data_IF_022239267156
#
_entry.id   IF_022239267156
#
_cell.length_a   1.000
_cell.length_b   1.000
_cell.length_c   1.000
_cell.angle_alpha   90.00
_cell.angle_beta   90.00
_cell.angle_gamma   90.00
#
_symmetry.space_group_name_H-M   'P 1'
#
loop_
_entity.id
_entity.type
_entity.pdbx_description
1 polymer ?
#
# COMPACT_ATOMS: atom_id res chain seq x y z
N UNK A 1 -29.68 -10.48 -10.31
CA UNK A 1 -28.55 -10.05 -10.16
C UNK A 1 -28.95 -8.97 -8.81
N UNK A 2 -28.57 -8.60 -7.43
CA UNK A 2 -28.43 -7.91 -6.61
C UNK A 2 -27.76 -6.49 -6.76
N UNK A 3 -28.44 -5.33 -7.13
CA UNK A 3 -27.55 -4.03 -7.52
C UNK A 3 -26.20 -4.10 -7.06
N UNK A 4 -25.37 -3.55 -7.81
CA UNK A 4 -23.78 -3.59 -7.37
C UNK A 4 -24.13 -2.00 -6.16
N UNK A 5 -23.56 -2.34 -4.74
CA UNK A 5 -23.17 -1.42 -3.47
C UNK A 5 -22.36 -0.40 -4.66
N UNK A 6 -22.99 0.89 -4.31
CA UNK A 6 -22.23 1.99 -4.67
C UNK A 6 -21.75 2.86 -3.59
N UNK A 7 -20.65 4.01 -3.93
CA UNK A 7 -20.29 5.11 -3.26
C UNK A 7 -21.09 6.02 -2.61
N UNK A 8 -21.69 6.37 -1.35
CA UNK A 8 -22.65 7.33 -0.89
C UNK A 8 -21.77 8.77 -1.41
N UNK A 9 -20.58 9.49 -1.17
CA UNK A 9 -20.22 10.03 -1.55
C UNK A 9 -18.56 10.01 -2.38
N UNK A 10 -18.44 11.13 -3.18
CA UNK A 10 -16.88 11.23 -4.03
C UNK A 10 -16.03 11.27 -2.62
N UNK A 11 -15.90 12.08 -1.27
CA UNK A 11 -14.60 11.81 -0.67
C UNK A 11 -14.91 10.68 0.14
N UNK A 12 -15.87 9.92 0.05
CA UNK A 12 -16.08 8.24 0.42
C UNK A 12 -14.81 7.32 -0.14
N UNK A 13 -15.11 7.26 -1.73
CA UNK A 13 -14.46 6.74 -3.13
C UNK A 13 -12.78 7.52 -2.65
N UNK A 14 -12.57 8.71 -2.78
CA UNK A 14 -11.59 8.57 -2.81
C UNK A 14 -10.47 8.23 -1.56
N UNK A 15 -11.10 8.65 -0.50
CA UNK A 15 -10.56 8.16 0.73
C UNK A 15 -10.73 6.51 0.68
N UNK A 16 -11.61 5.77 0.59
CA UNK A 16 -11.30 3.98 0.66
C UNK A 16 -10.51 3.84 -0.60
N UNK A 17 -10.24 4.59 -2.23
CA UNK A 17 -9.39 4.25 -2.70
C UNK A 17 -7.76 5.10 -1.89
N UNK A 18 -7.55 5.96 -1.56
CA UNK A 18 -6.34 6.20 -0.81
C UNK A 18 -6.10 5.31 -0.10
N UNK A 19 -6.62 5.02 0.58
CA UNK A 19 -6.75 4.33 2.15
C UNK A 19 -6.02 2.97 1.54
N UNK A 20 -6.48 2.12 0.64
CA UNK A 20 -6.20 0.82 -0.41
C UNK A 20 -4.88 1.60 -0.63
N UNK A 21 -3.85 2.32 -0.75
CA UNK A 21 -2.76 2.97 -1.47
C UNK A 21 -2.10 3.28 0.07
N UNK A 22 -2.39 4.45 0.68
CA UNK A 22 -1.97 4.67 1.96
C UNK A 22 -1.71 3.50 2.93
N UNK A 23 -0.43 2.99 3.21
CA UNK A 23 -0.48 1.58 4.18
C UNK A 23 1.15 1.61 4.78
N UNK A 24 1.31 0.26 4.90
CA UNK A 24 2.90 0.10 5.19
C UNK A 24 3.84 0.95 4.58
N UNK A 25 3.80 0.45 3.25
CA UNK A 25 4.63 0.90 1.91
C UNK A 25 5.08 2.91 2.42
N UNK A 26 3.78 3.47 2.36
CA UNK A 26 4.14 5.12 3.15
C UNK A 26 4.73 5.13 3.91
N UNK A 27 4.69 4.30 5.23
CA UNK A 27 5.03 4.70 6.68
C UNK A 27 6.23 4.47 7.08
N UNK A 28 6.21 3.17 6.35
CA UNK A 28 7.92 2.16 6.85
C UNK A 28 8.55 2.65 5.65
N UNK A 29 8.46 1.65 4.59
CA UNK A 29 9.22 1.45 3.71
C UNK A 29 9.77 2.93 2.95
N UNK A 30 9.39 3.68 2.37
CA UNK A 30 9.76 5.14 1.41
C UNK A 30 10.53 5.31 2.85
N UNK A 31 10.81 5.80 3.98
CA UNK A 31 11.81 6.77 5.21
C UNK A 31 12.65 5.52 4.87
N UNK A 32 12.47 4.26 5.02
CA UNK A 32 13.97 3.45 4.95
C UNK A 32 14.21 3.12 3.83
N UNK A 33 14.16 3.38 2.26
CA UNK A 33 14.22 3.37 1.64
C UNK A 33 15.18 5.00 1.20
N UNK A 34 14.33 5.75 1.66
CA UNK A 34 14.84 7.00 1.47
C UNK A 34 15.96 7.75 2.14
N UNK A 35 16.15 6.99 3.26
CA UNK A 35 17.25 6.64 4.00
C UNK A 35 18.67 5.89 3.53
N UNK A 36 18.06 5.16 3.15
CA UNK A 36 19.51 3.87 2.61
C UNK A 36 20.30 4.89 0.97
N UNK A 37 18.79 5.51 -0.19
CA UNK A 37 19.08 5.83 -1.37
C UNK A 37 19.30 7.66 -1.44
N UNK A 38 19.84 8.13 -0.17
CA UNK A 38 20.64 9.56 -0.20
C UNK A 38 19.46 11.12 -0.08
N UNK A 39 18.39 10.28 0.45
CA UNK A 39 17.84 11.36 1.40
C UNK A 39 16.55 11.92 -0.20
N UNK A 40 16.63 13.41 0.20
CA UNK A 40 15.74 14.25 -0.76
C UNK A 40 15.72 13.75 -2.12
N UNK A 41 16.95 13.42 -3.44
CA UNK A 41 17.10 13.42 -4.16
C UNK A 41 16.35 12.26 -4.38
N UNK A 42 16.30 10.85 -3.77
CA UNK A 42 15.44 9.70 -3.90
C UNK A 42 14.31 10.49 -4.08
N UNK A 43 13.40 11.35 -2.93
CA UNK A 43 12.00 11.65 -2.71
C UNK A 43 11.80 12.73 -4.48
N UNK A 44 12.82 13.17 -5.35
CA UNK A 44 12.81 13.76 -6.25
C UNK A 44 12.18 13.04 -7.20
N UNK A 45 13.22 11.52 -7.40
CA UNK A 45 13.06 10.71 -8.99
C UNK A 45 11.46 9.96 -7.96
N UNK A 46 11.29 9.62 -6.96
CA UNK A 46 9.91 8.90 -6.53
C UNK A 46 9.19 9.81 -6.82
N UNK A 47 8.76 11.17 -6.69
CA UNK A 47 7.77 12.09 -7.26
C UNK A 47 7.65 12.19 -8.05
N UNK A 48 8.81 12.24 -9.45
CA UNK A 48 8.91 12.28 -10.62
C UNK A 48 8.20 10.98 -11.24
N UNK A 49 8.95 9.88 -10.62
CA UNK A 49 7.78 8.63 -11.47
C UNK A 49 6.50 8.05 -10.72
N UNK A 50 5.98 8.76 -9.44
CA UNK A 50 4.15 8.64 -9.46
C UNK A 50 3.87 9.32 -10.48
N UNK A 51 4.41 10.37 -11.11
CA UNK A 51 3.75 11.10 -11.80
C UNK A 51 3.85 10.71 -13.58
N UNK A 52 4.65 9.68 -13.48
CA UNK A 52 4.94 9.25 -15.00
C UNK A 52 4.91 7.60 -15.06
N UNK A 53 4.76 7.04 -13.71
CA UNK A 53 4.13 6.02 -13.85
C UNK A 53 2.75 5.26 -12.94
N UNK A 54 2.94 6.04 -11.76
CA UNK A 54 2.02 5.74 -10.95
C UNK A 54 0.63 6.34 -11.43
N UNK A 55 0.22 7.83 -11.75
CA UNK A 55 -0.95 8.08 -12.32
C UNK A 55 -1.73 8.02 -13.52
N UNK A 56 -0.89 7.33 -14.39
CA UNK A 56 -1.08 6.31 -15.92
C UNK A 56 -1.57 5.24 -15.50
N UNK A 57 -1.01 4.39 -14.18
CA UNK A 57 -1.92 3.14 -14.15
C UNK A 57 -2.86 2.82 -12.89
N UNK A 58 -2.78 3.83 -12.10
CA UNK A 58 -4.10 4.12 -11.38
C UNK A 58 -5.14 4.65 -12.42
N UNK A 59 -5.04 5.00 -13.29
CA UNK A 59 -6.06 5.79 -14.10
C UNK A 59 -6.60 4.79 -15.21
N UNK A 60 -5.99 3.85 -15.59
CA UNK A 60 -6.12 2.68 -16.37
C UNK A 60 -7.01 1.94 -15.29
N UNK A 61 -6.33 1.19 -13.93
CA UNK A 61 -7.40 0.15 -13.63
C UNK A 61 -8.96 1.00 -13.25
N UNK A 62 -8.90 2.15 -12.48
CA UNK A 62 -9.95 2.92 -12.37
C UNK A 62 -11.20 3.09 -13.61
N UNK A 63 -10.00 2.95 -15.15
CA UNK A 63 -11.42 3.08 -16.06
C UNK A 63 -11.59 1.61 -16.46
N UNK A 64 -11.17 0.72 -16.11
CA UNK A 64 -11.56 -0.64 -16.43
C UNK A 64 -12.73 -0.82 -15.57
N UNK A 65 -12.57 -0.84 -13.80
CA UNK A 65 -13.64 -0.98 -12.95
C UNK A 65 -14.53 -0.28 -13.08
N UNK A 66 -14.66 1.12 -13.85
CA UNK A 66 -15.71 1.91 -14.04
C UNK A 66 -16.34 1.58 -14.97
N UNK A 67 -15.80 0.94 -16.38
CA UNK A 67 -16.36 1.06 -17.25
C UNK A 67 -17.23 -0.31 -17.22
N UNK A 68 -16.79 -1.42 -16.62
CA UNK A 68 -17.29 -2.52 -16.74
C UNK A 68 -18.32 -2.82 -15.34
N UNK A 69 -18.01 -1.66 -14.72
CA UNK A 69 -18.85 -2.10 -13.34
C UNK A 69 -18.53 -3.78 -12.67
N UNK A 70 -17.81 -4.18 -12.70
CA UNK A 70 -17.14 -5.32 -12.71
C UNK A 70 -15.57 -5.31 -11.32
N UNK A 71 -15.20 -6.37 -10.99
CA UNK A 71 -13.99 -6.81 -10.28
C UNK A 71 -13.48 -7.30 -11.38
N UNK A 72 -12.05 -7.12 -11.35
CA UNK A 72 -10.88 -7.74 -12.48
C UNK A 72 -11.09 -8.83 -13.37
N UNK A 73 -11.50 -10.09 -12.97
CA UNK A 73 -11.40 -11.30 -13.58
C UNK A 73 -12.70 -10.76 -14.68
N UNK A 74 -14.07 -10.45 -13.90
CA UNK A 74 -14.80 -10.70 -15.34
C UNK A 74 -14.94 -8.65 -15.63
N UNK A 75 -13.93 -8.05 -14.60
CA UNK A 75 -14.24 -6.54 -15.67
C UNK A 75 -13.29 -6.61 -16.91
N UNK A 76 -12.14 -7.56 -16.90
CA UNK A 76 -11.31 -7.50 -18.14
C UNK A 76 -12.31 -8.37 -19.11
N UNK A 77 -13.52 -9.42 -18.63
CA UNK A 77 -13.92 -10.61 -19.99
C UNK A 77 -15.44 -9.42 -20.11
N UNK A 78 -15.45 -8.82 -19.77
CA UNK A 78 -16.97 -7.57 -19.86
C UNK A 78 -16.07 -6.62 -21.40
N UNK A 79 -14.52 -6.19 -21.14
CA UNK A 79 -14.28 -5.15 -21.98
C UNK A 79 -13.00 -5.94 -23.32
N UNK A 80 -13.21 -7.12 -23.04
CA UNK A 80 -11.89 -7.23 -24.14
C UNK A 80 -12.37 -8.06 -25.23
N UNK A 81 -11.89 -8.00 -26.49
CA UNK A 81 -12.39 -8.51 -27.58
C UNK A 81 -12.45 -10.17 -27.48
N UNK A 82 -14.02 -10.55 -28.47
CA UNK A 82 -14.02 -12.11 -28.38
C UNK A 82 -12.82 -12.35 -28.64
N UNK A 83 -13.01 -14.17 -27.51
CA UNK A 83 -11.87 -14.58 -28.29
C UNK A 83 -10.45 -14.48 -27.74
N UNK A 84 -10.01 -13.15 -26.78
CA UNK A 84 -8.95 -12.79 -26.24
C UNK A 84 -9.00 -13.31 -24.96
N UNK A 85 -7.91 -13.13 -24.15
CA UNK A 85 -7.57 -14.12 -23.01
C UNK A 85 -6.85 -12.78 -21.84
N UNK A 86 -7.67 -11.75 -21.61
CA UNK A 86 -7.13 -11.05 -21.53
C UNK A 86 -7.61 -11.25 -19.77
N UNK A 87 -8.53 -12.07 -19.62
CA UNK A 87 -9.63 -11.89 -18.12
C UNK A 87 -8.59 -13.14 -17.80
N UNK A 88 -7.71 -13.76 -18.02
CA UNK A 88 -6.79 -14.57 -17.22
C UNK A 88 -6.09 -14.14 -16.19
N UNK A 89 -5.37 -12.30 -16.46
CA UNK A 89 -5.02 -11.52 -15.43
C UNK A 89 -5.98 -11.41 -14.50
N UNK A 90 -6.68 -11.58 -14.50
CA UNK A 90 -8.32 -11.38 -13.20
C UNK A 90 -7.89 -12.38 -12.59
N UNK A 91 -7.21 -13.85 -12.82
CA UNK A 91 -6.94 -15.01 -11.88
C UNK A 91 -5.86 -14.52 -11.03
N UNK A 92 -4.70 -13.33 -12.04
CA UNK A 92 -3.37 -13.27 -11.03
C UNK A 92 -3.75 -12.25 -9.98
N UNK A 93 -4.75 -11.15 -10.31
CA UNK A 93 -5.15 -10.45 -9.86
C UNK A 93 -5.80 -10.76 -8.28
N UNK A 94 -6.68 -11.61 -8.40
CA UNK A 94 -7.29 -12.30 -7.35
C UNK A 94 -6.04 -13.35 -6.32
N UNK A 95 -5.33 -13.98 -7.54
CA UNK A 95 -4.11 -14.64 -6.46
C UNK A 95 -3.43 -13.41 -5.66
N UNK A 96 -3.02 -12.40 -6.30
CA UNK A 96 -2.15 -11.37 -5.61
C UNK A 96 -2.81 -10.95 -4.91
N UNK A 97 -3.56 -10.05 -4.22
CA UNK A 97 -4.54 -9.43 -3.49
C UNK A 97 -4.55 -10.46 -2.54
N UNK A 98 -4.70 -12.14 -2.07
CA UNK A 98 -4.90 -13.22 -1.71
C UNK A 98 -3.62 -13.34 -0.83
N UNK A 99 -2.42 -13.69 -1.81
CA UNK A 99 -0.81 -13.69 -1.31
C UNK A 99 -0.68 -12.45 -0.21
N UNK A 100 -1.08 -10.99 -0.95
CA UNK A 100 -0.76 -9.74 -0.42
C UNK A 100 -1.20 -9.68 0.96
N UNK A 101 -2.58 -10.27 1.27
CA UNK A 101 -3.10 -10.34 2.70
C UNK A 101 -2.58 -11.70 3.84
N UNK A 102 -2.02 -12.52 3.09
CA UNK A 102 -1.51 -13.75 3.61
C UNK A 102 -0.24 -13.12 4.82
N UNK A 103 0.92 -12.76 3.90
CA UNK A 103 1.28 -11.60 4.83
C UNK A 103 1.52 -10.26 5.47
N UNK A 104 0.34 -9.74 4.80
CA UNK A 104 0.36 -8.03 5.36
C UNK A 104 -0.33 -8.13 6.46
N UNK A 105 -1.73 -9.19 6.63
CA UNK A 105 -2.07 -8.85 7.84
C UNK A 105 -1.25 -9.06 9.55
N UNK A 106 -0.22 -10.10 8.49
CA UNK A 106 0.83 -10.14 10.08
C UNK A 106 1.89 -8.98 10.31
N UNK A 107 1.95 -8.37 9.32
CA UNK A 107 2.73 -6.99 9.71
C UNK A 107 1.71 -6.42 10.24
N UNK A 108 0.27 -6.26 9.91
CA UNK A 108 -0.51 -5.04 10.65
C UNK A 108 -1.00 -5.60 11.84
N UNK A 109 -0.79 -6.98 12.20
CA UNK A 109 -0.74 -7.73 13.75
C UNK A 109 0.49 -6.87 14.60
N UNK A 110 1.52 -6.78 13.80
CA UNK A 110 2.17 -6.05 14.87
C UNK A 110 1.87 -4.75 15.22
N UNK A 111 1.53 -3.85 14.39
CA UNK A 111 1.39 -2.68 14.87
C UNK A 111 0.06 -2.79 15.78
N UNK A 112 -0.94 -3.51 15.58
CA UNK A 112 -1.75 -3.26 17.14
C UNK A 112 -1.38 -4.12 17.92
N UNK A 113 -0.29 -4.99 18.31
CA UNK A 113 0.76 -5.38 19.52
C UNK A 113 1.44 -4.16 19.92
N UNK A 114 2.24 -3.61 18.94
CA UNK A 114 3.10 -2.36 19.89
C UNK A 114 2.20 -1.04 20.53
N UNK A 115 1.15 -0.82 19.38
CA UNK A 115 -0.07 -0.33 20.02
C UNK A 115 -0.47 -0.52 21.46
N UNK A 116 -1.27 -1.79 21.95
CA UNK A 116 -1.33 -2.22 23.18
C UNK A 116 -0.17 -1.79 24.07
N UNK A 117 1.32 -2.50 23.50
CA UNK A 117 2.48 -2.04 24.62
C UNK A 117 2.26 -0.78 24.82
N UNK A 118 2.49 -0.09 23.97
CA UNK A 118 2.76 1.45 24.24
C UNK A 118 1.31 2.22 25.56
N UNK A 119 0.59 1.53 25.19
CA UNK A 119 -1.26 1.98 25.77
C UNK A 119 -0.92 1.30 27.42
N UNK A 120 -0.82 0.61 27.32
CA UNK A 120 -0.32 -0.28 28.98
C UNK A 120 1.20 -0.11 29.47
N UNK A 121 1.87 0.75 29.08
CA UNK A 121 3.06 1.22 29.25
C UNK A 121 4.48 0.20 29.58
N UNK A 122 4.19 -0.83 28.76
CA UNK A 122 4.81 -2.34 28.73
C UNK A 122 6.33 -1.75 28.13
N UNK A 123 6.57 -0.19 27.38
CA UNK A 123 7.85 -0.15 27.03
C UNK A 123 8.16 1.39 28.06
N UNK A 124 7.80 1.50 29.19
CA UNK A 124 7.94 2.50 30.26
C UNK A 124 9.38 2.05 31.19
N UNK A 125 10.60 2.72 30.86
CA UNK A 125 11.67 2.69 31.66
C UNK A 125 12.75 1.55 31.18
N UNK A 126 12.07 0.84 29.65
CA UNK A 126 13.24 -0.24 29.72
C UNK A 126 14.49 1.02 28.54
N UNK A 127 15.46 -0.49 28.42
CA UNK A 127 16.71 0.27 27.85
C UNK A 127 16.84 -0.20 26.32
N UNK A 128 17.29 0.93 26.05
CA UNK A 128 17.83 0.23 24.10
C UNK A 128 17.68 -1.43 24.12
N UNK A 129 18.43 -2.10 24.76
CA UNK A 129 18.30 -3.59 24.82
C UNK A 129 17.08 -4.26 24.42
N UNK A 130 16.55 -3.79 25.73
CA UNK A 130 15.13 -4.48 26.03
C UNK A 130 14.26 -4.16 24.81
N UNK A 131 14.07 -2.83 24.33
CA UNK A 131 13.16 -2.37 23.57
C UNK A 131 13.14 -3.10 22.16
N UNK A 132 15.01 -3.52 21.76
CA UNK A 132 15.24 -4.44 21.17
C UNK A 132 14.79 -5.69 21.09
N UNK A 133 14.88 -6.31 22.36
CA UNK A 133 14.48 -7.73 22.47
C UNK A 133 13.21 -7.89 22.78
N UNK A 134 12.60 -6.80 23.16
CA UNK A 134 10.84 -6.65 23.04
C UNK A 134 10.35 -7.17 21.49
N UNK A 135 10.84 -6.58 20.53
CA UNK A 135 10.69 -7.19 19.17
C UNK A 135 11.09 -8.67 18.87
N UNK A 136 12.08 -8.97 19.33
CA UNK A 136 12.69 -10.14 19.10
C UNK A 136 11.62 -11.06 19.76
N UNK A 137 10.87 -11.03 21.03
CA UNK A 137 10.69 -11.63 21.88
C UNK A 137 9.10 -12.00 21.05
N UNK A 138 8.36 -10.75 20.90
CA UNK A 138 7.13 -10.52 19.71
C UNK A 138 7.13 -11.54 18.18
N UNK A 139 8.16 -11.70 17.83
CA UNK A 139 8.21 -12.32 16.60
C UNK A 139 8.42 -13.81 16.58
N UNK A 140 8.82 -14.33 17.82
CA UNK A 140 9.27 -15.24 18.49
C UNK A 140 8.04 -16.08 19.39
N UNK A 141 7.46 -15.64 19.45
CA UNK A 141 5.96 -16.36 20.20
C UNK A 141 5.15 -15.98 19.08
N UNK A 142 4.18 -17.54 18.45
CA UNK A 142 3.84 -17.64 17.61
C UNK A 142 2.45 -17.95 18.05
N UNK A 143 2.17 -17.89 19.08
CA UNK A 143 0.50 -17.09 19.73
C UNK A 143 0.11 -16.08 19.70
N UNK A 144 0.74 -15.39 20.21
CA UNK A 144 0.78 -13.45 20.25
C UNK A 144 0.70 -13.01 19.13
N UNK A 145 1.44 -13.81 18.03
CA UNK A 145 1.60 -13.20 16.73
C UNK A 145 0.26 -13.86 15.74
N UNK A 146 -0.26 -14.79 16.03
CA UNK A 146 -1.61 -15.42 15.43
C UNK A 146 -2.49 -14.81 16.07
N UNK A 147 -2.74 -14.08 17.68
CA UNK A 147 -3.52 -13.18 18.31
C UNK A 147 -3.57 -11.96 17.72
N UNK A 148 -2.94 -11.53 17.48
CA UNK A 148 -3.30 -9.74 17.07
C UNK A 148 -3.12 -10.01 15.26
N UNK A 149 -2.72 -11.06 14.14
CA UNK A 149 -2.92 -11.19 13.05
C UNK A 149 -4.25 -11.52 12.87
N UNK A 150 -5.07 -12.36 13.68
CA UNK A 150 -6.26 -12.65 13.58
C UNK A 150 -7.05 -11.80 14.20
N UNK A 151 -6.64 -10.62 14.54
CA UNK A 151 -7.80 -9.73 15.21
C UNK A 151 -7.81 -8.83 13.99
N UNK A 152 -6.77 -8.74 13.24
CA UNK A 152 -6.84 -8.18 12.54
C UNK A 152 -7.81 -8.46 11.44
N UNK A 153 -7.66 -9.65 10.78
CA UNK A 153 -8.69 -10.43 9.70
C UNK A 153 -9.86 -10.73 10.35
N UNK A 154 -10.09 -11.00 11.43
CA UNK A 154 -11.58 -10.73 11.90
C UNK A 154 -12.14 -9.41 11.95
N UNK A 155 -11.28 -8.65 12.35
CA UNK A 155 -12.65 -7.40 12.06
C UNK A 155 -11.96 -6.42 10.59
N UNK A 156 -11.29 -6.78 9.51
CA UNK A 156 -11.43 -6.11 8.63
C UNK A 156 -12.50 -6.81 7.84
N UNK A 157 -12.47 -8.33 7.93
CA UNK A 157 -13.86 -9.02 7.20
C UNK A 157 -14.91 -8.66 7.85
N UNK A 158 -15.48 -8.30 9.26
CA UNK A 158 -16.28 -8.08 10.07
C UNK A 158 -16.89 -6.48 9.04
N UNK A 159 -16.23 -5.18 9.28
CA UNK A 159 -15.81 -4.24 8.21
C UNK A 159 -16.77 -4.39 6.80
N UNK A 160 -15.96 -5.26 6.26
CA UNK A 160 -16.45 -5.65 4.86
C UNK A 160 -17.84 -6.19 4.79
N UNK A 161 -17.90 -7.06 5.97
CA UNK A 161 -19.36 -7.76 6.06
C UNK A 161 -20.87 -6.72 5.87
N UNK A 162 -20.59 -5.42 6.20
CA UNK A 162 -21.48 -4.37 6.52
C UNK A 162 -21.53 -3.75 4.96
N UNK A 163 -20.99 -4.31 3.84
CA UNK A 163 -21.05 -3.61 2.91
C UNK A 163 -20.76 -2.05 2.05
N UNK A 164 -20.00 -2.17 0.97
CA UNK A 164 -19.15 -1.04 0.74
C UNK A 164 -19.98 0.64 1.54
N UNK A 165 -21.16 0.72 1.13
CA UNK A 165 -21.53 2.22 1.31
C UNK A 165 -22.12 2.36 2.76
N UNK A 166 -22.42 1.28 4.03
CA UNK A 166 -22.85 1.40 4.65
C UNK A 166 -21.58 0.88 6.00
N UNK A 167 -20.68 0.47 5.84
CA UNK A 167 -20.00 -0.15 6.89
C UNK A 167 -18.33 0.36 6.39
N UNK A 168 -18.19 -0.11 5.12
CA UNK A 168 -16.61 -0.14 4.63
C UNK A 168 -16.18 1.59 4.88
N UNK A 169 -17.34 2.28 3.31
CA UNK A 169 -16.80 3.78 3.50
C UNK A 169 -16.87 5.06 5.06
N UNK A 170 -17.41 4.15 5.69
CA UNK A 170 -17.98 4.78 6.99
C UNK A 170 -16.79 4.85 7.73
N UNK A 171 -16.05 3.64 7.92
CA UNK A 171 -15.42 3.34 8.83
C UNK A 171 -13.66 3.63 8.36
N UNK A 172 -13.34 3.64 7.01
CA UNK A 172 -12.33 3.96 6.41
C UNK A 172 -12.42 5.40 6.11
N UNK A 173 -13.47 6.18 6.41
CA UNK A 173 -13.32 7.35 6.02
C UNK A 173 -13.13 7.90 7.72
N UNK A 174 -13.59 7.72 8.79
CA UNK A 174 -13.44 8.02 9.99
C UNK A 174 -11.62 7.78 10.07
N UNK A 175 -11.64 6.41 10.01
CA UNK A 175 -9.55 5.99 9.97
C UNK A 175 -8.99 7.08 9.02
N UNK A 176 -9.22 6.82 8.23
CA UNK A 176 -8.32 8.11 7.09
C UNK A 176 -8.57 9.51 7.62
N UNK A 177 -9.44 10.25 7.96
CA UNK A 177 -9.69 11.49 8.90
C UNK A 177 -8.63 11.76 9.93
N UNK A 178 -9.06 10.34 10.57
CA UNK A 178 -7.73 10.47 12.00
C UNK A 178 -6.24 10.33 11.58
N UNK A 179 -6.14 9.13 10.70
CA UNK A 179 -5.02 9.76 10.36
C UNK A 179 -4.48 10.52 9.64
N UNK A 180 -4.96 11.08 8.57
CA UNK A 180 -4.63 12.05 8.42
C UNK A 180 -4.12 13.51 9.34
N UNK A 181 -4.82 13.48 10.51
CA UNK A 181 -5.06 14.34 12.00
C UNK A 181 -3.39 13.84 12.34
N UNK A 182 -3.61 12.46 12.70
CA UNK A 182 -2.51 12.08 13.45
C UNK A 182 -1.10 12.84 12.73
N UNK A 183 -1.20 12.24 11.40
CA UNK A 183 0.58 12.71 10.99
C UNK A 183 0.37 13.82 10.88
N UNK A 184 -0.14 15.05 11.05
CA UNK A 184 0.33 16.02 10.79
C UNK A 184 0.49 16.38 12.01
N UNK A 185 -0.38 16.15 13.72
CA UNK A 185 0.24 15.97 15.04
C UNK A 185 1.83 15.40 14.98
N UNK A 186 1.79 14.57 14.50
CA UNK A 186 3.32 13.82 14.58
C UNK A 186 4.50 14.12 13.96
N UNK A 187 4.42 14.97 12.87
CA UNK A 187 5.42 15.79 11.93
C UNK A 187 5.94 16.82 12.38
N UNK A 188 4.40 17.77 13.04
CA UNK A 188 4.48 18.86 13.79
C UNK A 188 5.51 18.43 15.19
N UNK A 189 5.50 17.56 15.79
CA UNK A 189 6.01 17.05 17.58
C UNK A 189 7.50 16.80 16.92
N UNK A 190 7.93 15.91 15.77
CA UNK A 190 8.85 15.41 15.65
C UNK A 190 10.04 16.70 14.62
N UNK A 191 9.22 17.63 14.10
CA UNK A 191 9.95 18.86 13.55
C UNK A 191 10.63 20.04 15.08
N UNK A 192 9.98 20.09 16.14
CA UNK A 192 9.97 20.60 16.93
C UNK A 192 11.15 20.25 18.21
N UNK A 193 11.62 18.91 17.55
CA UNK A 193 12.49 18.55 18.51
C UNK A 193 13.48 19.35 18.39
N UNK A 194 14.63 18.76 19.67
CA UNK A 194 15.99 19.88 19.73
C UNK A 194 16.61 18.91 18.79
N UNK A 195 17.69 19.58 18.00
CA UNK A 195 18.56 18.73 16.86
C UNK A 195 17.98 18.12 15.78
N UNK A 196 16.58 18.43 15.14
CA UNK A 196 15.46 17.84 14.07
C UNK A 196 16.22 18.68 12.62
N UNK A 197 16.98 20.01 13.11
CA UNK A 197 17.13 20.90 11.77
C UNK A 197 18.39 19.58 10.71
N UNK A 198 18.71 18.93 10.93
CA UNK A 198 19.91 17.91 10.51
C UNK A 198 18.74 17.09 9.66
N UNK A 199 17.82 16.07 10.09
CA UNK A 199 17.09 15.65 9.66
C UNK A 199 16.05 15.91 8.91
N UNK A 200 15.72 17.56 8.47
CA UNK A 200 15.17 18.23 7.74
C UNK A 200 15.89 18.43 6.72
N UNK A 201 17.35 18.86 6.79
CA UNK A 201 18.04 19.48 5.93
C UNK A 201 17.87 17.80 4.79
N UNK A 202 18.82 16.83 5.63
CA UNK A 202 18.97 15.62 5.25
C UNK A 202 17.79 14.84 4.06
N UNK A 203 16.00 15.46 4.53
CA UNK A 203 15.13 15.11 3.76
C UNK A 203 14.68 15.65 3.01
N UNK A 204 14.43 17.13 3.45
CA UNK A 204 14.54 17.79 2.24
C UNK A 204 15.43 18.88 1.30
N UNK A 205 16.50 18.88 1.69
CA UNK A 205 17.72 19.22 0.77
C UNK A 205 18.32 18.48 0.09
N UNK A 206 18.36 18.52 -1.12
CA UNK A 206 19.17 17.05 -2.03
C UNK A 206 20.67 17.16 -2.26
N UNK A 207 20.85 16.57 -1.88
CA UNK A 207 22.27 16.40 -2.36
C UNK A 207 22.85 15.21 -3.34
N UNK A 208 23.49 15.73 -3.92
CA UNK A 208 23.71 15.52 -5.38
C UNK A 208 25.08 13.85 -5.01
N UNK A 209 26.01 14.54 -4.26
CA UNK A 209 27.15 13.36 -3.84
C UNK A 209 26.51 12.46 -3.31
N UNK A 210 25.34 12.20 -1.90
CA UNK A 210 24.97 11.18 -1.31
C UNK A 210 24.35 10.17 -2.80
N UNK A 211 23.63 10.85 -3.18
CA UNK A 211 23.25 10.27 -4.50
C UNK A 211 24.19 9.40 -5.27
N UNK A 212 25.21 9.95 -5.58
CA UNK A 212 26.39 9.35 -6.68
C UNK A 212 27.11 8.33 -6.16
N UNK A 213 26.95 8.60 -4.64
CA UNK A 213 27.90 7.55 -3.51
C UNK A 213 26.95 5.98 -3.38
N UNK A 214 25.51 6.14 -3.32
CA UNK A 214 24.31 5.17 -3.57
C UNK A 214 24.36 4.92 -5.02
N UNK A 215 25.03 5.11 -5.80
CA UNK A 215 24.61 5.09 -7.53
C UNK A 215 23.50 5.52 -7.83
N UNK A 216 23.44 6.71 -8.67
CA UNK A 216 22.28 7.59 -9.26
C UNK A 216 21.12 6.29 -9.80
N UNK A 217 21.95 5.19 -10.59
CA UNK A 217 21.06 4.24 -11.20
C UNK A 217 20.10 3.29 -10.08
N UNK A 218 20.77 3.38 -9.45
CA UNK A 218 19.89 2.60 -8.06
C UNK A 218 19.59 3.46 -7.31
N UNK A 219 19.48 4.51 -6.92
CA UNK A 219 18.32 5.58 -6.43
C UNK A 219 17.40 5.91 -7.36
N UNK A 220 17.20 5.76 -8.59
CA UNK A 220 16.80 5.83 -9.84
C UNK A 220 15.61 4.75 -10.05
N UNK A 221 15.70 3.65 -9.54
CA UNK A 221 15.43 2.13 -9.79
C UNK A 221 14.48 1.88 -7.89
N UNK A 222 15.46 2.07 -7.07
CA UNK A 222 14.39 2.39 -5.75
C UNK A 222 13.18 3.14 -5.60
N UNK A 223 13.73 4.51 -6.19
CA UNK A 223 12.45 5.05 -6.59
C UNK A 223 11.47 4.69 -7.44
N UNK A 224 12.21 4.44 -8.46
CA UNK A 224 10.70 3.85 -9.23
C UNK A 224 9.98 2.42 -8.88
N UNK A 225 10.55 1.69 -7.94
CA UNK A 225 9.99 0.98 -7.65
C UNK A 225 9.07 0.76 -6.50
N UNK A 226 9.33 2.06 -5.46
CA UNK A 226 8.97 2.16 -4.29
C UNK A 226 7.63 3.42 -5.21
N UNK A 227 7.80 4.11 -5.90
CA UNK A 227 6.04 4.51 -6.67
C UNK A 227 5.27 3.48 -7.04
N UNK A 228 5.68 2.34 -7.94
CA UNK A 228 4.81 1.33 -7.94
C UNK A 228 4.14 0.53 -6.52
N UNK A 229 5.39 0.54 -5.41
CA UNK A 229 4.44 -0.35 -4.58
C UNK A 229 3.79 0.34 -3.85
N UNK A 230 3.88 1.70 -3.67
CA UNK A 230 2.47 2.65 -2.46
C UNK A 230 1.55 2.63 -3.37
N UNK A 231 1.14 2.65 -4.47
CA UNK A 231 0.06 3.03 -5.04
C UNK A 231 -0.64 1.74 -5.07
N UNK A 232 -0.15 0.65 -5.11
CA UNK A 232 -0.92 -0.99 -4.83
C UNK A 232 -1.29 -1.06 -6.07
N UNK A 233 -0.87 -0.98 -7.44
CA UNK A 233 -1.42 -0.79 -8.66
C UNK A 233 -0.45 -2.49 -9.58
N UNK A 234 -1.55 -2.61 -10.51
CA UNK A 234 -1.37 -3.73 -10.81
C UNK A 234 -2.42 -5.36 -10.77
N UNK A 235 -2.69 -4.95 -9.46
CA UNK A 235 -3.43 -6.12 -9.20
C UNK A 235 -4.76 -6.41 -8.76
N UNK A 236 -5.40 -4.64 -9.52
CA UNK A 236 -6.61 -4.55 -9.61
C UNK A 236 -7.54 -4.74 -8.40
N UNK A 237 -7.15 -3.91 -7.34
CA UNK A 237 -7.47 -3.04 -6.01
C UNK A 237 -8.27 -2.20 -6.54
N UNK A 238 -8.10 -0.85 -7.75
CA UNK A 238 -8.41 0.51 -7.80
C UNK A 238 -9.32 0.09 -8.56
N UNK A 239 -9.32 -1.00 -9.64
CA UNK A 239 -10.12 -1.82 -10.68
C UNK A 239 -11.72 -1.49 -9.44
N UNK A 240 -11.81 -2.86 -8.11
CA UNK A 240 -13.18 -3.13 -7.72
C UNK A 240 -13.57 -1.69 -7.00
N UNK A 241 -12.67 -0.78 -6.54
CA UNK A 241 -13.42 0.60 -6.17
C UNK A 241 -14.07 1.28 -6.76
N UNK A 242 -13.29 1.64 -8.73
CA UNK A 242 -13.91 2.46 -9.48
C UNK A 242 -15.10 1.63 -10.01
N UNK A 243 -15.52 0.42 -9.54
CA UNK A 243 -16.86 -0.47 -10.25
C UNK A 243 -17.69 0.08 -9.14
N UNK A 244 -17.58 0.47 -7.94
CA UNK A 244 -18.75 1.21 -7.21
C UNK A 244 -18.90 2.98 -7.59
N UNK A 245 -18.09 3.36 -8.57
CA UNK A 245 -17.89 5.02 -8.85
C UNK A 245 -18.97 5.21 -10.10
N UNK A 246 -19.89 6.54 -9.60
CA UNK A 246 -20.67 7.07 -10.45
C UNK A 246 -19.77 7.52 -11.46
N UNK A 247 -20.16 7.79 -13.09
CA UNK A 247 -19.73 8.95 -14.00
C UNK A 247 -19.57 10.48 -13.71
N UNK A 248 -19.52 10.84 -12.28
CA UNK A 248 -19.68 12.43 -13.11
C UNK A 248 -18.66 13.28 -12.84
N UNK A 249 -17.55 12.24 -12.48
CA UNK A 249 -15.85 12.88 -12.87
C UNK A 249 -15.01 12.18 -13.27
N UNK A 250 -14.34 12.93 -14.15
CA UNK A 250 -13.04 12.11 -15.27
C UNK A 250 -12.32 11.71 -14.06
N UNK A 251 -11.31 10.43 -14.90
CA UNK A 251 -10.72 9.52 -13.96
C UNK A 251 -9.51 10.16 -13.78
N UNK A 252 -8.68 10.95 -14.66
CA UNK A 252 -7.53 11.38 -14.53
C UNK A 252 -7.39 12.41 -13.18
N UNK A 253 -8.38 13.19 -12.77
CA UNK A 253 -8.49 13.57 -11.60
C UNK A 253 -8.47 13.18 -10.06
N UNK A 254 -9.50 12.41 -10.19
CA UNK A 254 -9.25 11.07 -9.49
C UNK A 254 -8.20 10.37 -8.66
N UNK A 255 -7.81 9.97 -10.04
CA UNK A 255 -5.92 9.39 -10.05
C UNK A 255 -5.08 10.57 -9.66
N UNK A 256 -5.72 11.74 -9.56
CA UNK A 256 -3.93 12.61 -9.47
C UNK A 256 -4.80 12.69 -7.98
N UNK A 257 -5.93 13.06 -6.97
CA UNK A 257 -6.40 13.35 -5.96
C UNK A 257 -6.22 11.66 -4.93
N UNK A 258 -5.62 11.01 -5.14
CA UNK A 258 -5.55 9.60 -4.51
C UNK A 258 -4.20 9.40 -4.52
N UNK A 259 -3.59 9.72 -5.73
CA UNK A 259 -2.03 9.91 -5.49
C UNK A 259 -1.29 10.81 -4.90
N UNK A 260 -1.58 12.18 -5.27
CA UNK A 260 -1.60 13.12 -3.79
C UNK A 260 -1.76 13.24 -2.50
N UNK A 261 -2.86 12.18 -2.00
CA UNK A 261 -2.94 12.13 -0.40
C UNK A 261 -2.32 10.90 -0.50
N UNK A 262 -1.99 9.69 -0.93
CA UNK A 262 -0.85 8.75 -0.90
C UNK A 262 0.71 9.76 -0.54
N UNK A 263 1.09 10.50 -1.55
CA UNK A 263 1.94 11.26 -1.48
C UNK A 263 2.46 12.26 -0.02
N UNK A 264 1.04 12.89 0.40
CA UNK A 264 1.04 13.70 1.65
C UNK A 264 1.68 12.94 2.33
N UNK A 265 0.87 11.65 2.64
CA UNK A 265 1.26 10.54 4.00
C UNK A 265 2.31 10.63 3.74
N UNK A 266 2.87 9.81 2.61
CA UNK A 266 4.43 9.39 2.47
C UNK A 266 5.36 10.29 3.29
N UNK A 267 5.58 11.80 2.55
CA UNK A 267 6.29 12.80 2.81
C UNK A 267 6.35 13.01 4.36
N UNK A 268 4.96 13.37 4.80
CA UNK A 268 5.03 14.05 6.29
C UNK A 268 5.27 12.56 7.08
N UNK A 269 5.35 11.40 6.50
CA UNK A 269 6.07 9.91 7.61
C UNK A 269 7.58 10.50 7.23
N UNK A 270 8.10 10.70 6.32
CA UNK A 270 9.31 10.90 6.39
C UNK A 270 9.72 11.88 7.03
N UNK A 271 8.94 13.05 7.25
CA UNK A 271 8.99 14.49 8.37
C UNK A 271 8.83 14.14 9.57
N UNK A 272 8.19 12.84 10.04
CA UNK A 272 7.97 11.98 11.49
C UNK A 272 9.51 11.61 11.96
N UNK A 273 9.97 10.94 10.93
CA UNK A 273 11.30 9.93 11.50
C UNK A 273 12.50 10.41 11.01
N UNK A 274 13.13 11.06 9.83
CA UNK A 274 14.16 11.65 9.54
C UNK A 274 14.50 12.84 11.03
N UNK A 275 13.77 13.84 11.64
CA UNK A 275 14.11 14.99 12.34
C UNK A 275 13.77 13.90 14.21
N UNK A 276 13.58 13.19 13.88
CA UNK A 276 13.68 12.15 15.01
C UNK A 276 14.91 11.33 15.19
N UNK A 277 15.05 10.87 14.51
CA UNK A 277 16.31 9.96 14.62
C UNK A 277 17.70 10.93 14.67
N UNK A 278 17.43 11.79 13.78
CA UNK A 278 18.57 12.66 13.80
C UNK A 278 18.72 13.41 15.51
N UNK A 279 17.27 13.90 15.28
CA UNK A 279 17.48 14.61 16.88
C UNK A 279 18.25 13.61 18.17
N UNK A 280 18.02 12.23 17.84
CA UNK A 280 18.76 10.96 18.66
C UNK A 280 19.61 10.49 18.61
N UNK A 281 20.18 11.06 16.98
CA UNK A 281 21.70 10.54 16.65
C UNK A 281 21.58 8.92 16.08
N UNK A 282 20.04 8.73 15.55
CA UNK A 282 20.34 6.94 15.47
C UNK A 282 19.91 7.24 13.61
N UNK A 283 20.74 6.12 12.96
CA UNK A 283 21.00 6.43 11.58
C UNK A 283 19.51 6.25 10.87
N UNK A 284 18.44 6.09 10.00
CA UNK A 284 17.33 6.19 9.72
C UNK A 284 17.13 4.85 8.51
N UNK A 285 18.21 3.80 8.33
CA UNK A 285 18.61 3.02 7.19
C UNK A 285 18.53 1.55 7.72
N UNK A 286 17.56 1.58 9.07
CA UNK A 286 17.76 -0.13 9.39
C UNK A 286 16.21 -1.27 8.91
N UNK A 287 15.76 -0.89 8.11
CA UNK A 287 14.67 -1.74 7.44
C UNK A 287 13.54 -1.94 8.52
N UNK A 288 13.08 -3.03 8.93
CA UNK A 288 11.73 -3.65 9.97
C UNK A 288 12.46 -2.86 11.31
N UNK A 289 13.29 -3.07 11.53
CA UNK A 289 14.12 -2.16 12.98
C UNK A 289 13.96 -0.95 13.29
N UNK A 290 13.64 0.20 12.05
CA UNK A 290 13.18 1.36 11.99
C UNK A 290 12.13 1.75 13.04
N UNK A 291 11.45 1.01 12.96
CA UNK A 291 9.88 1.24 13.26
C UNK A 291 9.37 0.62 14.73
N UNK A 292 10.54 -0.94 14.84
CA UNK A 292 9.62 -1.79 16.05
C UNK A 292 10.77 -1.55 16.91
N UNK A 293 12.30 -1.36 16.87
CA UNK A 293 12.98 -0.72 17.37
C UNK A 293 13.66 0.31 17.93
N UNK A 294 14.13 0.79 16.64
CA UNK A 294 14.46 2.56 17.03
C UNK A 294 13.50 3.80 17.06
N UNK A 295 12.66 3.50 16.57
CA UNK A 295 11.53 4.55 17.19
C UNK A 295 10.91 4.49 18.42
N UNK A 296 10.56 3.38 18.65
CA UNK A 296 10.12 3.47 20.36
C UNK A 296 11.63 3.69 20.98
N UNK A 297 12.51 3.15 20.92
CA UNK A 297 13.84 3.65 21.71
C UNK A 297 13.87 5.37 21.54
N UNK A 298 12.95 5.72 20.40
CA UNK A 298 13.22 7.20 20.79
C UNK A 298 12.07 8.16 21.51
N UNK A 299 10.57 7.31 21.13
CA UNK A 299 9.98 7.54 21.68
C UNK A 299 10.05 6.84 23.74
N UNK A 300 10.62 6.77 24.02
CA UNK A 300 11.23 5.86 25.44
C UNK A 300 11.70 7.24 26.15
N UNK A 301 12.20 7.94 25.49
CA UNK A 301 13.15 9.32 25.80
C UNK A 301 12.87 10.47 25.93
N UNK A 302 11.43 10.52 25.28
CA UNK A 302 11.23 12.01 25.18
C UNK A 302 9.84 12.00 25.83
N UNK A 303 9.83 13.34 26.63
CA UNK A 303 8.54 13.35 27.39
C UNK A 303 7.20 13.23 26.89
N UNK A 304 6.36 12.65 27.95
CA UNK A 304 5.40 11.75 27.31
C UNK A 304 5.64 11.04 26.27
N UNK A 305 6.62 9.77 26.26
CA UNK A 305 6.99 9.18 25.14
C UNK A 305 5.92 8.12 24.81
N UNK A 306 5.17 7.26 26.31
CA UNK A 306 4.15 6.68 26.06
C UNK A 306 2.96 6.59 25.29
N UNK A 307 3.07 8.45 25.60
CA UNK A 307 2.15 9.07 24.82
C UNK A 307 2.01 9.13 23.28
N UNK A 308 2.98 9.69 22.85
CA UNK A 308 3.78 9.61 21.26
C UNK A 308 3.74 8.31 20.52
N UNK A 309 4.33 7.16 21.28
CA UNK A 309 4.14 6.09 21.18
C UNK A 309 2.76 5.53 20.64
N UNK A 310 2.04 5.70 21.71
CA UNK A 310 0.82 5.14 21.62
C UNK A 310 0.16 6.15 19.88
N UNK A 311 -0.18 7.53 19.99
CA UNK A 311 -0.45 8.21 18.83
C UNK A 311 0.36 7.85 17.55
N UNK A 312 1.40 7.70 17.59
CA UNK A 312 2.09 7.15 16.14
C UNK A 312 2.09 5.09 16.16
N UNK A 313 1.56 4.28 16.63
CA UNK A 313 1.13 2.86 16.58
C UNK A 313 -0.35 3.19 16.06
N UNK A 314 -1.40 3.61 17.15
CA UNK A 314 -2.37 4.13 16.15
C UNK A 314 -2.71 4.65 14.81
N UNK A 315 -1.95 5.65 14.58
CA UNK A 315 -1.35 6.05 13.17
C UNK A 315 -1.51 4.84 12.08
N UNK A 316 -0.21 4.50 12.54
CA UNK A 316 0.06 3.02 12.02
C UNK A 316 -0.66 1.70 11.92
N UNK A 317 -1.60 1.51 12.55
CA UNK A 317 -2.90 0.80 12.77
C UNK A 317 -3.39 1.31 12.01
N UNK A 318 -4.32 2.58 11.68
CA UNK A 318 -4.77 3.23 10.77
C UNK A 318 -4.56 3.22 8.97
N UNK A 319 -3.52 3.14 9.24
CA UNK A 319 -2.65 3.03 7.46
C UNK A 319 -2.78 1.44 7.22
N UNK A 320 -2.17 0.55 7.74
CA UNK A 320 -2.24 -0.91 7.54
C UNK A 320 -3.24 -1.04 7.37
N UNK A 321 -4.25 -1.10 8.76
CA UNK A 321 -5.83 -1.91 8.32
C UNK A 321 -7.07 -1.11 7.14
N UNK A 322 -6.43 0.09 6.89
CA UNK A 322 -7.42 0.82 5.73
C UNK A 322 -7.21 0.23 4.63
N UNK A 323 -6.20 -0.38 4.32
CA UNK A 323 -5.35 -1.33 3.38
C UNK A 323 -6.08 -2.48 2.97
N UNK A 324 -5.91 -3.11 4.33
CA UNK A 324 -6.06 -4.64 5.19
C UNK A 324 -7.43 -4.85 4.68
N UNK A 325 -8.91 -3.73 4.53
CA UNK A 325 -10.47 -3.79 4.48
C UNK A 325 -10.39 -3.37 3.33
N UNK A 326 -9.44 -2.54 2.46
CA UNK A 326 -9.58 -2.69 1.22
C UNK A 326 -9.46 -3.53 0.21
N UNK A 327 -8.33 -4.08 0.42
CA UNK A 327 -8.09 -5.75 -0.28
C UNK A 327 -8.92 -6.60 -0.09
N UNK A 328 -9.17 -6.75 1.36
CA UNK A 328 -10.53 -7.57 1.41
C UNK A 328 -11.55 -7.26 0.65
N UNK A 329 -12.26 -6.33 0.49
CA UNK A 329 -13.50 -6.00 -0.11
C UNK A 329 -12.56 -6.17 -1.58
N UNK A 330 -11.21 -6.07 -1.91
CA UNK A 330 -11.22 -6.76 -3.48
C UNK A 330 -11.26 -8.43 -3.86
N UNK A 331 -11.04 -9.16 -2.65
CA UNK A 331 -11.53 -10.60 -2.71
C UNK A 331 -12.76 -10.76 -2.97
N UNK A 332 -13.80 -9.83 -1.49
CA UNK A 332 -14.66 -10.41 -1.56
C UNK A 332 -15.70 -9.90 -3.18
N UNK A 333 -15.31 -8.93 -3.74
CA UNK A 333 -15.95 -8.58 -5.03
C UNK A 333 -15.69 -9.43 -6.17
N UNK A 334 -14.22 -9.94 -6.20
CA UNK A 334 -14.14 -11.03 -6.97
C UNK A 334 -14.75 -12.47 -6.51
N UNK A 335 -14.91 -12.29 -5.95
CA UNK A 335 -15.63 -14.10 -5.51
C UNK A 335 -17.27 -13.77 -5.75
N UNK A 336 -17.57 -12.88 -5.08
CA UNK A 336 -18.90 -12.19 -5.88
C UNK A 336 -19.57 -12.52 -7.14
N UNK A 337 -18.63 -11.82 -7.99
CA UNK A 337 -18.41 -11.50 -9.69
C UNK A 337 -18.20 -12.73 -9.94
N UNK A 338 -17.76 -13.33 -9.56
CA UNK A 338 -16.76 -14.83 -10.38
C UNK A 338 -17.53 -15.98 -10.36
N UNK A 339 -18.10 -16.30 -8.68
CA UNK A 339 -18.90 -17.69 -8.71
C UNK A 339 -20.69 -17.48 -7.87
N UNK A 340 -20.66 -16.13 -7.98
CA UNK A 340 -22.14 -15.76 -8.04
C UNK A 340 -22.49 -16.19 -6.53
N UNK A 341 -21.17 -15.55 -5.60
CA UNK A 341 -21.79 -16.19 -4.00
C UNK A 341 -22.53 -14.44 -3.68
N UNK A 342 -23.06 -14.40 -2.32
CA UNK A 342 -23.68 -13.48 -1.78
C UNK A 342 -22.41 -12.91 -1.23
N UNK A 343 -22.28 -11.90 -0.50
CA UNK A 343 -21.46 -11.10 0.19
C UNK A 343 -21.24 -11.71 1.64
N UNK A 344 -22.21 -12.54 2.47
CA UNK A 344 -22.10 -13.21 3.50
C UNK A 344 -21.19 -14.13 3.35
N UNK A 345 -21.52 -15.54 2.01
CA UNK A 345 -20.82 -16.32 1.47
C UNK A 345 -19.28 -16.08 1.76
N UNK A 346 -19.12 -15.01 0.87
CA UNK A 346 -17.58 -14.44 0.36
C UNK A 346 -16.98 -14.67 1.74
N UNK A 347 -17.32 -13.51 2.49
CA UNK A 347 -16.71 -13.11 3.90
C UNK A 347 -16.69 -14.46 4.79
N UNK A 348 -18.10 -15.56 5.17
CA UNK A 348 -17.59 -16.99 6.02
C UNK A 348 -16.39 -17.68 5.37
N UNK A 349 -16.45 -17.64 3.78
CA UNK A 349 -15.32 -18.49 3.10
C UNK A 349 -13.80 -17.92 3.50
N UNK A 350 -13.68 -16.76 2.98
CA UNK A 350 -12.42 -15.69 3.29
C UNK A 350 -11.99 -15.71 3.97
N UNK A 351 -12.68 -15.13 5.21
CA UNK A 351 -12.00 -15.34 6.47
C UNK A 351 -11.38 -16.52 6.96
N UNK A 352 -11.73 -17.79 7.44
CA UNK A 352 -10.98 -18.59 7.41
C UNK A 352 -9.74 -19.08 6.36
N UNK A 353 -10.01 -18.78 5.09
CA UNK A 353 -9.37 -19.01 4.53
C UNK A 353 -7.92 -18.21 4.31
N UNK A 354 -8.08 -16.38 5.02
CA UNK A 354 -6.88 -16.09 4.91
C UNK A 354 -6.51 -16.13 6.31
N UNK A 355 -7.37 -16.13 7.18
CA UNK A 355 -6.68 -16.62 8.59
C UNK A 355 -5.41 -17.76 8.38
N UNK A 356 -5.76 -18.93 8.24
CA UNK A 356 -5.26 -20.34 8.04
C UNK A 356 -4.08 -19.93 6.50
N UNK A 357 -4.30 -19.30 6.35
CA UNK A 357 -3.26 -18.83 5.20
C UNK A 357 -1.89 -18.07 5.64
N UNK A 358 -2.11 -17.35 6.38
CA UNK A 358 -1.35 -16.28 7.15
C UNK A 358 -0.37 -16.98 8.23
N UNK A 359 -0.65 -18.01 8.29
CA UNK A 359 -0.41 -18.67 9.57
C UNK A 359 1.50 -19.45 9.27
N UNK A 360 1.33 -19.88 8.02
CA UNK A 360 2.85 -20.09 7.39
C UNK A 360 3.67 -18.60 7.75
N UNK A 361 3.48 -17.55 6.94
CA UNK A 361 3.82 -15.99 7.51
C UNK A 361 4.32 -16.17 9.00
N UNK A 362 3.20 -15.86 9.82
CA UNK A 362 3.77 -16.09 11.28
C UNK A 362 4.47 -17.22 11.57
N UNK A 363 4.56 -18.47 11.50
CA UNK A 363 5.66 -19.52 11.84
C UNK A 363 7.13 -18.96 10.84
N UNK A 364 7.18 -18.45 9.87
CA UNK A 364 8.29 -18.06 9.33
C UNK A 364 9.12 -17.38 10.23
N UNK A 365 9.09 -16.74 11.21
CA UNK A 365 9.75 -15.91 11.84
C UNK A 365 9.98 -16.62 13.35
N UNK A 366 9.30 -17.94 13.63
CA UNK A 366 9.96 -18.77 14.68
C UNK A 366 10.22 -20.18 14.49
N UNK A 367 8.94 -20.50 14.41
CA UNK A 367 8.91 -22.64 14.23
C UNK A 367 9.33 -22.74 12.98
N UNK A 368 9.40 -22.20 12.03
CA UNK A 368 9.37 -22.25 10.51
C UNK A 368 10.47 -20.91 10.40
N UNK A 369 11.78 -20.54 11.04
CA UNK A 369 12.51 -19.84 10.38
C UNK A 369 13.26 -20.57 9.68
N UNK A 370 13.68 -21.63 9.62
CA UNK A 370 14.30 -22.29 8.92
C UNK A 370 14.35 -22.78 7.04
N UNK A 371 12.90 -22.17 7.26
CA UNK A 371 12.07 -22.81 6.07
C UNK A 371 12.68 -21.41 5.07
N UNK A 372 13.24 -21.97 3.73
CA UNK A 372 13.64 -20.97 2.68
C UNK A 372 12.49 -21.42 1.27
N UNK A 373 11.96 -20.54 0.80
CA UNK A 373 11.07 -21.00 -0.28
C UNK A 373 11.74 -20.76 -1.67
N UNK A 374 12.42 -19.48 -1.84
CA UNK A 374 12.92 -18.74 -3.18
C UNK A 374 14.51 -18.19 -2.88
N UNK A 375 15.47 -19.48 -2.84
CA UNK A 375 17.22 -19.12 -2.70
C UNK A 375 17.17 -19.01 -1.31
N UNK A 376 17.63 -17.54 -0.45
CA UNK A 376 17.84 -17.48 0.66
C UNK A 376 16.24 -16.58 1.69
N UNK A 377 15.63 -16.49 0.84
CA UNK A 377 14.40 -15.99 1.20
C UNK A 377 13.48 -16.65 2.22
N UNK A 378 13.39 -16.04 3.38
CA UNK A 378 12.34 -16.83 4.27
C UNK A 378 10.93 -16.65 3.60
N UNK A 379 9.62 -17.24 4.70
CA UNK A 379 7.78 -17.28 3.84
C UNK A 379 7.90 -15.84 3.73
N UNK A 380 7.78 -14.35 4.33
CA UNK A 380 7.51 -13.54 4.37
C UNK A 380 7.97 -12.09 2.51
N UNK A 381 9.04 -12.78 3.13
CA UNK A 381 10.07 -12.59 1.91
C UNK A 381 9.91 -12.82 0.66
N UNK A 382 9.30 -14.28 0.66
CA UNK A 382 8.66 -14.96 -0.70
C UNK A 382 7.35 -14.46 -0.76
N UNK A 383 6.65 -14.30 0.03
CA UNK A 383 5.30 -13.71 -0.80
C UNK A 383 5.17 -12.10 -1.19
N UNK A 384 6.23 -11.21 -0.29
CA UNK A 384 6.30 -9.55 -0.91
C UNK A 384 6.76 -10.03 -1.78
N UNK A 385 8.24 -10.84 -2.56
CA UNK A 385 8.74 -10.61 -3.75
C UNK A 385 7.35 -10.96 -4.82
N UNK A 386 6.82 -12.34 -4.69
CA UNK A 386 5.94 -12.50 -5.57
C UNK A 386 5.21 -11.46 -5.94
N UNK A 387 4.53 -10.79 -4.73
CA UNK A 387 3.58 -9.47 -4.95
C UNK A 387 4.24 -8.26 -5.50
N UNK A 388 5.10 -7.50 -4.89
CA UNK A 388 6.00 -6.56 -5.21
C UNK A 388 6.79 -6.89 -6.43
N UNK A 389 7.72 -7.76 -6.52
CA UNK A 389 8.49 -7.93 -7.74
C UNK A 389 7.60 -8.53 -8.90
N UNK A 390 6.94 -9.03 -8.77
CA UNK A 390 5.99 -10.11 -9.83
C UNK A 390 5.31 -9.60 -10.79
N UNK A 391 4.00 -9.65 -9.61
CA UNK A 391 2.44 -9.20 -9.88
C UNK A 391 2.36 -8.09 -10.08
N UNK A 392 2.43 -7.24 -9.02
CA UNK A 392 2.40 -5.59 -9.73
C UNK A 392 2.93 -5.15 -10.71
N UNK A 393 4.14 -4.98 -10.91
CA UNK A 393 4.78 -4.91 -12.40
C UNK A 393 3.99 -5.15 -13.53
N UNK A 394 4.16 -6.82 -13.56
CA UNK A 394 4.02 -7.29 -14.73
C UNK A 394 1.98 -6.99 -14.87
N UNK A 395 1.12 -6.88 -13.92
CA UNK A 395 -0.42 -6.38 -14.10
C UNK A 395 -0.29 -5.27 -14.09
N UNK A 396 0.57 -4.47 -13.86
CA UNK A 396 0.54 -2.84 -14.84
C UNK A 396 1.11 -2.95 -16.03
N UNK A 397 1.95 -3.86 -16.42
CA UNK A 397 2.20 -3.64 -17.81
C UNK A 397 1.18 -4.00 -18.60
N UNK A 398 0.60 -5.00 -17.91
CA UNK A 398 -1.28 -5.61 -18.74
C UNK A 398 -1.89 -5.21 -18.63
N UNK A 399 -2.12 -4.21 -17.77
CA UNK A 399 -3.46 -3.04 -17.58
C UNK A 399 -3.14 -1.83 -18.96
N UNK A 400 -1.89 -1.33 -18.91
CA UNK A 400 -1.33 -0.60 -19.67
C UNK A 400 -1.41 -0.97 -21.67
N UNK A 401 -1.07 -2.25 -21.89
CA UNK A 401 -1.30 -2.72 -23.13
C UNK A 401 -2.95 -2.91 -23.37
N UNK A 402 -3.73 -3.47 -22.16
CA UNK A 402 -4.95 -3.81 -22.11
C UNK A 402 -5.44 -2.80 -22.64
N UNK A 403 -5.67 -1.37 -22.23
CA UNK A 403 -6.26 0.01 -22.02
C UNK A 403 -5.83 0.36 -23.91
N UNK A 404 -4.48 0.22 -23.97
CA UNK A 404 -4.05 1.12 -24.64
C UNK A 404 -4.21 0.46 -26.90
N UNK A 405 -3.86 -1.13 -26.48
CA UNK A 405 -3.62 -1.75 -28.01
C UNK A 405 -4.75 -2.06 -28.93
N UNK A 406 -4.93 -2.29 -29.63
CA UNK A 406 -6.13 -2.95 -30.87
C UNK A 406 -6.10 -4.11 -30.08
N UNK A 407 -5.31 -4.73 -29.76
CA UNK A 407 -5.66 -6.48 -29.25
C UNK A 407 -6.47 -6.26 -27.86
N UNK A 408 -6.93 -5.15 -27.15
CA UNK A 408 -7.72 -4.85 -26.04
C UNK A 408 -8.52 -4.50 -25.97
N UNK A 409 -8.84 -3.69 -24.75
CA UNK A 409 -10.36 -2.55 -24.85
C UNK A 409 -9.77 -1.34 -25.73
N UNK A 410 -8.58 -1.14 -26.34
CA UNK A 410 -8.66 -0.19 -26.95
C UNK A 410 -8.39 1.52 -26.03
N UNK A 411 -7.26 2.35 -27.00
CA UNK A 411 -7.13 3.60 -26.38
C UNK A 411 -8.44 4.17 -26.79
N UNK A 412 -9.16 4.68 -27.45
CA UNK A 412 -10.32 5.49 -28.28
C UNK A 412 -11.48 4.98 -27.09
N UNK A 413 -11.82 3.78 -26.73
CA UNK A 413 -12.88 3.42 -25.63
C UNK A 413 -12.62 3.55 -24.15
N UNK A 414 -10.60 3.51 -23.86
CA UNK A 414 -10.18 3.72 -22.79
C UNK A 414 -10.23 5.20 -22.67
N UNK A 415 -10.09 6.12 -23.46
CA UNK A 415 -9.68 7.77 -23.12
C UNK A 415 -10.99 8.06 -22.75
N UNK A 416 -12.40 7.89 -24.13
CA UNK A 416 -13.73 8.02 -23.82
C UNK A 416 -13.95 7.88 -22.68
N UNK A 417 -13.58 6.61 -21.51
CA UNK A 417 -14.29 6.32 -20.10
C UNK A 417 -13.74 6.86 -19.35
N UNK A 418 -12.23 7.52 -19.41
CA UNK A 418 -11.65 8.33 -18.74
C UNK A 418 -12.35 9.91 -18.50
N UNK A 419 -12.22 10.16 -19.99
CA UNK A 419 -13.21 11.89 -20.17
C UNK A 419 -14.75 12.07 -20.05
N UNK A 420 -15.08 10.81 -19.58
CA UNK A 420 -16.27 10.91 -19.04
C UNK A 420 -16.49 11.48 -17.54
N UNK A 421 -17.82 12.78 -17.63
CA UNK A 421 -17.73 13.61 -16.27
C UNK A 421 -17.22 14.65 -16.25
N UNK A 422 -17.02 15.21 -15.35
CA UNK A 422 -16.52 16.37 -15.04
C UNK A 422 -14.86 16.75 -14.55
N UNK A 423 -14.14 17.52 -14.75
CA UNK A 423 -12.78 17.52 -14.58
C UNK A 423 -11.70 17.60 -15.13
N UNK A 424 -10.35 17.34 -14.64
CA UNK A 424 -9.24 17.02 -15.79
C UNK A 424 -9.51 15.71 -16.38
N UNK A 425 -9.08 16.42 -17.72
CA UNK A 425 -9.14 15.28 -19.00
C UNK A 425 -8.11 15.00 -19.31
N UNK A 426 -8.07 13.94 -19.65
CA UNK A 426 -6.45 12.91 -20.37
C UNK A 426 -6.69 13.64 -21.79
N UNK A 427 -5.02 14.38 -22.73
CA UNK A 427 -5.22 14.28 -23.80
C UNK A 427 -4.95 13.48 -24.64
N UNK A 428 -5.33 13.15 -26.02
CA UNK A 428 -4.69 11.94 -27.05
C UNK A 428 -3.73 12.18 -27.19
N UNK A 429 -2.64 13.44 -27.45
CA UNK A 429 -1.50 13.09 -27.47
C UNK A 429 -0.27 12.09 -26.82
N UNK A 430 -1.19 11.46 -25.77
CA UNK A 430 -0.55 10.78 -24.26
C UNK A 430 -0.19 9.77 -25.27
N UNK A 431 -0.80 9.16 -26.51
CA UNK A 431 -1.07 7.59 -26.50
C UNK A 431 0.22 7.21 -26.99
N UNK A 432 1.47 7.87 -27.41
CA UNK A 432 2.74 6.65 -28.00
C UNK A 432 3.62 7.41 -26.52
N UNK A 433 3.00 8.03 -25.71
CA UNK A 433 3.94 7.43 -24.19
C UNK A 433 3.09 5.95 -23.88
N UNK A 434 2.45 6.15 -23.73
CA UNK A 434 1.23 4.86 -22.89
C UNK A 434 1.62 3.68 -23.41
N UNK A 435 1.75 4.19 -25.29
CA UNK A 435 1.81 2.22 -25.62
C UNK A 435 3.31 1.75 -25.73
N UNK A 436 4.42 2.96 -25.80
CA UNK A 436 5.96 2.36 -25.80
C UNK A 436 6.52 2.96 -24.70
N UNK A 437 6.83 4.01 -23.97
CA UNK A 437 7.62 4.31 -22.72
C UNK A 437 7.04 3.54 -21.71
N UNK A 438 5.60 4.10 -21.27
CA UNK A 438 4.99 2.96 -20.03
C UNK A 438 5.57 1.90 -20.07
N UNK A 439 5.15 1.01 -20.83
CA UNK A 439 5.44 -0.22 -20.44
C UNK A 439 7.05 -0.83 -20.64
N UNK A 440 7.55 0.10 -21.29
CA UNK A 440 9.15 -0.20 -21.52
C UNK A 440 9.79 -0.08 -19.85
N UNK A 441 9.16 1.39 -18.95
CA UNK A 441 9.42 1.59 -18.26
C UNK A 441 9.23 0.79 -16.94
N UNK A 442 8.14 -0.17 -17.01
CA UNK A 442 7.48 -0.59 -16.14
C UNK A 442 8.76 -2.30 -16.61
N UNK A 443 8.66 -2.28 -17.66
CA UNK A 443 9.30 -4.05 -17.86
C UNK A 443 10.53 -4.04 -17.23
N UNK A 444 11.52 -2.30 -17.04
CA UNK A 444 12.85 -1.94 -16.60
C UNK A 444 12.66 -2.35 -15.00
N UNK A 445 11.53 -2.16 -14.42
CA UNK A 445 11.47 -2.35 -13.14
C UNK A 445 11.42 -3.55 -12.91
N UNK A 446 10.57 -4.38 -13.52
CA UNK A 446 10.02 -5.97 -13.64
C UNK A 446 11.57 -6.86 -13.33
N UNK A 447 12.05 -6.49 -14.61
CA UNK A 447 13.79 -7.06 -14.77
C UNK A 447 14.50 -6.77 -13.60
N UNK A 448 14.57 -5.49 -13.03
CA UNK A 448 15.59 -4.94 -12.15
C UNK A 448 14.84 -5.72 -10.80
N UNK A 449 14.05 -5.89 -10.14
CA UNK A 449 13.21 -6.98 -9.47
C UNK A 449 13.47 -8.31 -9.33
N UNK A 450 13.51 -8.98 -10.46
CA UNK A 450 14.09 -10.01 -10.71
C UNK A 450 15.76 -10.48 -10.52
N UNK A 451 16.71 -9.24 -10.56
CA UNK A 451 18.26 -9.45 -10.67
C UNK A 451 18.58 -9.52 -9.00
#
# INVERSE_FOLDING_TARGET
>A
MEERDSFKSRLGFILVSAGCAIGIGNVWKFPYITGEYGGAVFVLFYLAFLLLLGIPVVTMELAVGRASHKSALRGFQALEPKGSWWHIHGWVCLLGSFILMVYYTTISGWMVDYFVRFLDGSFRGLSPQEVAKAFDSMVADPVEMVIFMGINVLVGFLVCAGGVAKSLEKVTKCMMLGLLGLIVILAVNSILLPGAGKGLEFYLLPDWNRAVEAGIGNVAAAAMNQAFFTLSVGQGSMEIFASYMSRDHALTGEAVRITALDTFVALLAGMIIFPACFAFGVEPSEGPSLIFVTLPNIFIHMPMGQLWGSLFFVFMTFASFSTVTAVFEALIGNCMDNFGWSRKKAVLVLLPLVFFGSIPCVLGFNLWSDVHILGSRGILDTEDFIVSSLILPLGSIIFALFCVTKYGWGFENYLKEVNTGEGLKMPRWILPYFKYVLPLLIFIILVRGLM
#
